data_IF_216135894395
#
_entry.id   IF_216135894395
#
_cell.length_a   1.000
_cell.length_b   1.000
_cell.length_c   1.000
_cell.angle_alpha   90.00
_cell.angle_beta   90.00
_cell.angle_gamma   90.00
#
_symmetry.space_group_name_H-M   'P 1'
#
loop_
_entity.id
_entity.type
_entity.pdbx_description
1 polymer ?
#
# COMPACT_ATOMS: atom_id res chain seq x y z
N UNK A 1 -50.93 75.66 -13.76
CA UNK A 1 -49.64 75.43 -13.54
C UNK A 1 -48.70 74.81 -14.23
N UNK A 2 -48.22 74.18 -15.53
CA UNK A 2 -46.70 74.01 -15.66
C UNK A 2 -46.41 72.22 -15.13
N UNK A 3 -45.71 71.92 -15.99
CA UNK A 3 -45.39 71.66 -17.27
C UNK A 3 -44.99 70.24 -17.49
N UNK A 4 -45.24 70.64 -19.38
CA UNK A 4 -45.39 69.40 -20.14
C UNK A 4 -43.82 68.50 -19.55
N UNK A 5 -43.70 67.19 -20.25
CA UNK A 5 -42.30 66.19 -20.96
C UNK A 5 -42.83 65.00 -20.76
N UNK A 6 -43.31 64.38 -22.29
CA UNK A 6 -41.94 64.29 -23.30
C UNK A 6 -41.65 62.76 -23.10
N UNK A 7 -42.02 61.79 -23.56
CA UNK A 7 -41.36 60.95 -23.98
C UNK A 7 -40.32 60.60 -25.24
N UNK A 8 -39.11 61.04 -25.05
CA UNK A 8 -38.07 60.15 -25.93
C UNK A 8 -37.92 58.85 -26.28
N UNK A 9 -37.98 58.95 -27.76
CA UNK A 9 -38.13 57.62 -28.51
C UNK A 9 -36.75 56.35 -28.39
N UNK A 10 -36.51 55.55 -28.23
CA UNK A 10 -35.26 54.34 -28.52
C UNK A 10 -34.44 54.71 -29.47
N UNK A 11 -32.83 55.16 -29.62
CA UNK A 11 -32.11 55.09 -30.49
C UNK A 11 -31.60 53.75 -30.88
N UNK A 12 -31.79 53.46 -32.50
CA UNK A 12 -31.22 52.69 -33.44
C UNK A 12 -30.10 51.67 -33.27
N UNK A 13 -30.17 50.35 -33.30
CA UNK A 13 -29.43 49.46 -33.24
C UNK A 13 -27.90 49.75 -34.15
N UNK A 14 -27.61 51.34 -34.44
CA UNK A 14 -25.93 51.53 -35.11
C UNK A 14 -25.07 52.27 -34.43
N UNK A 15 -25.57 52.53 -33.00
CA UNK A 15 -24.46 53.41 -32.49
C UNK A 15 -23.68 52.78 -31.20
N UNK A 16 -24.40 51.19 -30.99
CA UNK A 16 -23.27 50.72 -29.94
C UNK A 16 -22.57 50.24 -30.56
N UNK A 17 -21.94 50.11 -31.89
CA UNK A 17 -20.86 49.38 -32.31
C UNK A 17 -19.21 50.29 -32.58
N UNK A 18 -19.48 51.50 -32.48
CA UNK A 18 -18.79 52.61 -32.51
C UNK A 18 -17.59 52.98 -31.43
N UNK A 19 -18.53 52.13 -29.79
CA UNK A 19 -17.59 52.12 -28.55
C UNK A 19 -16.20 51.28 -28.15
N UNK A 20 -16.86 50.18 -28.90
CA UNK A 20 -15.95 48.74 -28.59
C UNK A 20 -14.80 48.63 -29.65
N UNK A 21 -13.69 49.80 -30.44
CA UNK A 21 -12.94 50.26 -31.42
C UNK A 21 -11.90 50.45 -30.98
N UNK A 22 -11.91 51.57 -29.61
CA UNK A 22 -11.48 52.62 -28.91
C UNK A 22 -10.34 51.80 -27.73
N UNK A 23 -10.97 50.79 -27.35
CA UNK A 23 -9.93 49.83 -26.15
C UNK A 23 -8.80 48.78 -26.49
N UNK A 24 -9.26 48.12 -27.38
CA UNK A 24 -8.14 47.36 -27.67
C UNK A 24 -6.78 47.72 -28.73
N UNK A 25 -6.87 48.59 -28.78
CA UNK A 25 -5.32 49.40 -29.71
C UNK A 25 -4.38 49.85 -28.46
N UNK A 26 -4.46 49.51 -27.23
CA UNK A 26 -3.24 50.52 -26.19
C UNK A 26 -2.63 49.48 -25.07
N UNK A 27 -2.72 47.96 -25.20
CA UNK A 27 -2.08 46.83 -23.90
C UNK A 27 -1.64 45.91 -25.10
N UNK A 28 -1.25 45.69 -26.36
CA UNK A 28 -0.21 45.10 -26.75
C UNK A 28 1.11 45.46 -26.86
N UNK A 29 1.56 46.52 -26.50
CA UNK A 29 3.20 47.32 -26.48
C UNK A 29 3.67 46.87 -24.95
N UNK A 30 3.16 45.97 -24.15
CA UNK A 30 3.66 45.70 -22.51
C UNK A 30 4.82 44.10 -22.75
N UNK A 31 4.57 43.33 -23.86
CA UNK A 31 4.89 42.26 -23.80
C UNK A 31 5.68 41.32 -24.43
N UNK A 32 5.99 41.92 -25.70
CA UNK A 32 7.26 41.78 -27.10
C UNK A 32 8.68 42.21 -26.67
N UNK A 33 9.03 42.40 -25.42
CA UNK A 33 10.09 42.93 -25.60
C UNK A 33 11.43 41.78 -24.44
N UNK A 34 11.10 40.45 -24.09
CA UNK A 34 11.84 40.07 -23.57
C UNK A 34 12.14 38.62 -23.38
N UNK A 35 12.28 38.01 -24.54
CA UNK A 35 12.61 36.90 -25.29
C UNK A 35 13.57 36.75 -26.56
N UNK A 36 14.61 37.57 -25.68
CA UNK A 36 16.10 37.36 -26.84
C UNK A 36 16.80 37.76 -26.14
N UNK A 37 17.65 36.69 -25.83
CA UNK A 37 19.16 36.26 -25.19
C UNK A 37 19.11 34.87 -24.38
N UNK A 38 20.10 34.35 -24.76
CA UNK A 38 20.80 32.76 -24.69
C UNK A 38 20.29 31.74 -25.25
N UNK A 39 20.26 31.72 -26.51
CA UNK A 39 20.55 30.22 -27.70
C UNK A 39 21.98 30.12 -27.71
N UNK A 40 22.82 29.46 -26.84
CA UNK A 40 24.24 29.20 -27.10
C UNK A 40 24.78 27.94 -25.84
N UNK A 41 24.12 26.68 -25.88
CA UNK A 41 24.87 25.79 -25.52
C UNK A 41 24.36 24.61 -26.07
N UNK A 42 25.58 23.63 -26.72
CA UNK A 42 26.01 22.34 -26.79
C UNK A 42 24.93 21.77 -27.22
N UNK A 43 25.36 21.18 -28.41
CA UNK A 43 24.18 19.73 -29.08
C UNK A 43 25.56 18.55 -28.31
N UNK A 44 24.44 18.29 -26.94
CA UNK A 44 24.48 17.04 -26.44
C UNK A 44 22.96 16.13 -26.29
N UNK A 45 23.41 14.95 -27.36
CA UNK A 45 22.62 14.27 -27.15
C UNK A 45 22.53 14.02 -25.42
N UNK A 46 21.76 14.01 -24.90
CA UNK A 46 21.06 13.80 -23.37
C UNK A 46 19.96 13.24 -23.82
N UNK A 47 19.28 12.05 -24.02
CA UNK A 47 17.77 11.42 -23.83
C UNK A 47 17.62 11.57 -22.29
N UNK A 48 16.81 12.67 -21.70
CA UNK A 48 16.62 12.85 -20.46
C UNK A 48 15.31 11.91 -20.37
N UNK A 49 15.60 10.31 -20.09
CA UNK A 49 14.55 10.09 -19.63
C UNK A 49 14.19 9.88 -18.58
N UNK A 50 13.25 10.62 -19.18
CA UNK A 50 11.95 11.49 -18.10
C UNK A 50 11.80 9.52 -17.40
N UNK A 51 12.00 9.46 -16.08
CA UNK A 51 11.65 8.06 -15.19
C UNK A 51 10.19 8.15 -15.48
N UNK A 52 9.19 7.94 -16.26
CA UNK A 52 8.25 7.29 -16.23
C UNK A 52 7.63 6.55 -14.70
N UNK A 53 7.24 7.68 -13.63
CA UNK A 53 7.14 7.14 -12.56
C UNK A 53 5.84 6.41 -12.45
N UNK A 54 6.14 4.78 -12.99
CA UNK A 54 5.17 4.08 -12.99
C UNK A 54 4.89 3.57 -11.40
N UNK A 55 4.19 3.66 -10.77
CA UNK A 55 4.00 2.75 -9.33
C UNK A 55 2.64 2.63 -9.62
N UNK A 56 3.42 1.60 -8.02
CA UNK A 56 2.42 0.22 -7.58
C UNK A 56 1.58 1.68 -6.63
N UNK A 57 0.20 1.07 -6.80
CA UNK A 57 -0.79 2.12 -5.95
C UNK A 57 -1.11 1.44 -4.66
N UNK A 58 -1.03 0.34 -4.26
CA UNK A 58 -1.36 -0.45 -3.18
C UNK A 58 -1.03 -2.26 -2.74
N UNK A 59 -0.86 -2.22 -2.02
CA UNK A 59 -1.00 -3.71 -1.34
C UNK A 59 -2.46 -3.98 -1.42
N UNK A 60 -2.59 -4.84 -2.62
CA UNK A 60 -4.77 -5.00 -2.84
C UNK A 60 -4.59 -5.84 -1.83
N UNK A 61 -3.52 -7.38 -1.64
CA UNK A 61 -4.41 -8.48 -1.28
C UNK A 61 -2.92 -9.52 -0.69
N UNK A 62 -3.17 -10.25 -0.10
CA UNK A 62 -2.32 -11.34 0.48
C UNK A 62 -2.85 -13.02 0.38
N UNK A 63 -1.93 -14.14 0.54
CA UNK A 63 -2.16 -15.11 0.41
C UNK A 63 -1.15 -15.75 1.71
N UNK A 64 -1.93 -16.71 2.25
CA UNK A 64 -0.94 -17.88 3.36
C UNK A 64 -1.53 -18.99 3.16
N UNK A 65 -1.07 -19.78 3.15
CA UNK A 65 -1.35 -21.43 3.25
C UNK A 65 -1.37 -21.23 4.64
N UNK A 66 -1.98 -22.61 5.72
CA UNK A 66 -2.29 -23.08 6.70
C UNK A 66 -2.95 -24.14 7.01
N UNK A 67 -2.22 -25.21 8.22
CA UNK A 67 -3.63 -26.43 8.58
C UNK A 67 -4.34 -25.86 9.27
N UNK A 68 -4.54 -24.65 9.48
CA UNK A 68 -5.59 -24.58 10.61
C UNK A 68 -6.58 -22.84 9.67
N UNK A 69 -6.37 -22.85 8.42
CA UNK A 69 -7.27 -22.58 7.67
C UNK A 69 -8.38 -21.79 7.57
N UNK A 70 -9.36 -23.10 8.50
CA UNK A 70 -10.77 -23.25 9.19
C UNK A 70 -10.66 -21.63 10.57
N UNK A 71 -9.92 -21.96 11.23
CA UNK A 71 -9.99 -21.32 12.20
C UNK A 71 -10.03 -19.85 11.79
N UNK A 72 -9.38 -19.23 10.80
CA UNK A 72 -9.65 -17.98 10.16
C UNK A 72 -11.03 -17.20 10.29
N UNK A 73 -11.89 -18.15 9.97
CA UNK A 73 -13.70 -17.72 10.01
C UNK A 73 -14.19 -17.09 10.98
N UNK A 74 -13.96 -17.49 12.00
CA UNK A 74 -13.74 -17.17 13.29
C UNK A 74 -13.21 -16.03 14.42
N UNK A 75 -11.85 -16.31 13.80
CA UNK A 75 -10.82 -15.03 14.28
C UNK A 75 -10.99 -14.00 12.98
N UNK A 76 -10.85 -13.86 12.14
CA UNK A 76 -11.14 -13.16 10.79
C UNK A 76 -12.16 -12.21 11.04
N UNK A 77 -13.52 -12.73 11.41
CA UNK A 77 -14.38 -12.14 11.58
C UNK A 77 -14.73 -11.43 13.03
N UNK A 78 -14.46 -12.46 13.74
CA UNK A 78 -14.73 -11.90 15.59
C UNK A 78 -13.79 -11.13 15.66
N UNK A 79 -12.61 -11.86 15.92
CA UNK A 79 -11.46 -10.61 16.74
C UNK A 79 -10.89 -9.64 15.60
N UNK A 80 -11.06 -9.96 14.15
CA UNK A 80 -10.49 -8.32 13.20
C UNK A 80 -11.70 -7.80 13.07
N UNK A 81 -12.62 -8.19 12.87
CA UNK A 81 -13.77 -7.67 12.01
C UNK A 81 -13.86 -7.60 10.73
N UNK A 82 -13.34 -8.59 10.04
CA UNK A 82 -13.70 -8.54 8.59
C UNK A 82 -14.65 -9.12 8.52
N UNK A 83 -14.85 -8.91 6.64
CA UNK A 83 -16.20 -9.58 6.54
C UNK A 83 -15.65 -10.88 5.67
N UNK A 84 -16.53 -12.12 6.28
CA UNK A 84 -15.89 -13.04 5.27
C UNK A 84 -16.60 -13.18 4.02
N UNK A 85 -16.00 -13.29 2.61
CA UNK A 85 -16.17 -13.65 1.49
C UNK A 85 -16.23 -15.11 1.04
N UNK A 86 -16.97 -15.55 -0.17
CA UNK A 86 -17.32 -16.49 -0.62
C UNK A 86 -15.69 -17.40 -0.68
N UNK A 87 -15.46 -18.56 -0.32
CA UNK A 87 -14.41 -19.44 0.06
C UNK A 87 -13.87 -19.30 -1.73
N UNK A 88 -12.65 -19.90 -1.81
CA UNK A 88 -11.59 -19.18 -2.76
C UNK A 88 -11.85 -21.34 -3.51
N UNK A 89 -11.41 -21.47 -4.82
CA UNK A 89 -11.97 -22.66 -5.33
C UNK A 89 -11.17 -23.89 -4.65
N UNK A 90 -9.97 -23.72 -3.90
CA UNK A 90 -9.62 -24.42 -3.29
C UNK A 90 -9.72 -24.76 -1.62
N UNK A 91 -10.98 -24.17 -1.64
CA UNK A 91 -11.18 -23.77 -0.04
C UNK A 91 -11.01 -22.60 0.56
N UNK A 92 -10.32 -21.83 0.31
CA UNK A 92 -9.50 -21.20 0.77
C UNK A 92 -10.48 -20.30 1.51
N UNK A 93 -10.10 -19.91 3.24
CA UNK A 93 -10.99 -18.68 3.55
C UNK A 93 -10.26 -17.24 3.31
N UNK A 94 -11.58 -16.78 2.53
CA UNK A 94 -11.29 -15.05 2.14
C UNK A 94 -11.83 -14.02 3.08
N UNK A 95 -11.28 -12.98 3.25
CA UNK A 95 -11.61 -11.91 4.11
C UNK A 95 -11.36 -10.82 3.56
N UNK A 96 -12.62 -9.86 3.73
CA UNK A 96 -12.74 -8.44 2.82
C UNK A 96 -12.33 -7.17 4.36
N UNK A 97 -11.83 -6.50 4.33
CA UNK A 97 -11.63 -5.33 5.18
C UNK A 97 -12.39 -3.80 4.79
N UNK A 98 -12.65 -4.30 3.46
CA UNK A 98 -13.58 -2.95 2.78
C UNK A 98 -14.66 -3.98 1.39
N UNK A 99 -14.72 -2.75 0.00
CA UNK A 99 -16.06 -3.27 -0.63
C UNK A 99 -14.85 -4.05 -1.88
N UNK A 100 -13.55 -4.39 -2.05
CA UNK A 100 -13.07 -5.48 -2.35
C UNK A 100 -13.63 -6.48 -2.12
N UNK A 101 -13.98 -7.84 -2.85
CA UNK A 101 -14.41 -8.62 -2.85
C UNK A 101 -13.84 -9.43 -2.08
N UNK A 102 -12.12 -9.35 -1.57
CA UNK A 102 -11.59 -10.01 -0.39
C UNK A 102 -9.96 -9.24 -0.62
N UNK A 103 -9.44 -9.07 0.44
CA UNK A 103 -7.97 -8.71 0.45
C UNK A 103 -7.08 -9.87 1.02
N UNK A 104 -7.76 -11.00 2.01
CA UNK A 104 -6.88 -11.68 2.82
C UNK A 104 -7.48 -13.40 2.11
N UNK A 105 -6.29 -13.81 1.08
CA UNK A 105 -7.06 -15.35 1.49
C UNK A 105 -6.31 -16.37 3.06
N UNK A 106 -6.39 -17.06 2.66
CA UNK A 106 -5.85 -18.28 3.72
C UNK A 106 -6.55 -19.87 3.07
N UNK A 107 -5.46 -19.88 2.48
CA UNK A 107 -5.60 -21.38 1.73
C UNK A 107 -5.41 -22.46 2.67
N UNK A 108 -5.78 -23.67 2.47
CA UNK A 108 -5.74 -24.99 2.97
C UNK A 108 -4.05 -25.47 3.08
N UNK A 109 -3.33 -25.65 3.64
CA UNK A 109 -2.25 -25.89 3.34
C UNK A 109 -1.92 -27.25 4.51
N UNK A 110 -0.55 -27.94 4.28
CA UNK A 110 0.54 -28.99 5.23
C UNK A 110 0.49 -28.05 6.61
N UNK A 111 1.51 -26.63 5.89
CA UNK A 111 2.59 -26.14 6.70
C UNK A 111 2.19 -24.86 6.67
N UNK A 112 2.25 -23.61 7.23
CA UNK A 112 2.08 -22.69 6.96
C UNK A 112 2.78 -21.23 6.51
N UNK A 113 2.51 -21.49 5.35
CA UNK A 113 3.56 -20.71 4.37
C UNK A 113 2.88 -19.40 3.88
N UNK A 114 4.18 -18.13 3.49
CA UNK A 114 3.44 -16.97 2.84
C UNK A 114 3.39 -17.25 1.41
N UNK A 115 2.38 -17.48 0.35
CA UNK A 115 2.32 -17.90 -0.48
C UNK A 115 2.30 -16.89 -2.03
N UNK A 116 2.04 -15.28 -1.27
CA UNK A 116 1.88 -14.00 -2.37
C UNK A 116 1.81 -12.90 -1.80
N UNK A 117 2.50 -12.18 -2.26
CA UNK A 117 1.87 -10.18 -2.27
C UNK A 117 1.02 -9.90 -3.38
N UNK A 118 -0.15 -9.35 -3.13
CA UNK A 118 -0.76 -9.23 -4.45
C UNK A 118 -0.44 -7.61 -4.58
N UNK A 119 0.02 -6.42 -5.44
CA UNK A 119 0.41 -5.34 -5.82
C UNK A 119 -0.92 -4.59 -6.76
N UNK A 120 -1.37 -3.54 -6.91
CA UNK A 120 -2.07 -3.34 -7.77
C UNK A 120 -1.71 -2.08 -8.52
N UNK A 121 -1.57 -2.23 -9.88
CA UNK A 121 -1.53 -0.89 -10.72
C UNK A 121 -2.91 0.04 -10.96
N UNK A 122 -3.25 0.85 -11.27
CA UNK A 122 -3.96 1.82 -11.83
C UNK A 122 -5.15 1.58 -12.66
N UNK A 123 -3.93 0.72 -13.39
CA UNK A 123 -4.85 0.47 -14.98
C UNK A 123 -3.95 -0.67 -15.70
N UNK A 124 -4.74 -0.93 -16.98
CA UNK A 124 -3.96 -1.91 -18.13
C UNK A 124 -2.54 -1.03 -18.67
N UNK A 125 -2.93 0.03 -18.85
CA UNK A 125 -1.34 0.69 -19.48
C UNK A 125 -0.17 0.14 -18.44
N UNK A 126 -0.60 0.99 -17.20
CA UNK A 126 0.18 0.17 -16.08
C UNK A 126 1.14 -0.75 -16.25
N UNK A 127 0.17 -1.35 -15.74
CA UNK A 127 0.49 -2.72 -15.61
C UNK A 127 1.42 -3.56 -16.80
N UNK A 128 0.79 -3.04 -18.24
CA UNK A 128 1.82 -3.54 -19.47
C UNK A 128 3.27 -2.68 -19.19
N UNK A 129 3.29 -1.51 -18.85
CA UNK A 129 4.30 -0.32 -18.51
C UNK A 129 5.44 -1.43 -17.90
N UNK A 130 5.30 -1.30 -16.50
CA UNK A 130 5.62 -2.24 -15.35
C UNK A 130 5.50 -3.66 -15.72
N UNK A 131 5.51 -4.00 -16.12
CA UNK A 131 5.93 -5.51 -16.94
C UNK A 131 7.23 -5.41 -17.19
N UNK A 132 6.91 -4.55 -18.84
CA UNK A 132 7.91 -4.46 -19.82
C UNK A 132 9.32 -3.80 -19.34
N UNK A 133 9.03 -2.67 -17.99
CA UNK A 133 9.77 -2.42 -17.27
C UNK A 133 10.87 -3.74 -15.97
N UNK A 134 10.31 -4.95 -15.37
CA UNK A 134 10.24 -5.30 -14.84
C UNK A 134 10.95 -6.96 -15.68
N UNK A 135 10.44 -6.46 -17.09
CA UNK A 135 11.50 -7.76 -18.24
C UNK A 135 12.37 -7.01 -18.29
N UNK A 136 12.89 -5.97 -19.02
CA UNK A 136 14.17 -4.99 -18.78
C UNK A 136 15.04 -4.80 -17.88
N UNK A 137 14.55 -5.21 -16.26
CA UNK A 137 15.43 -5.16 -15.17
C UNK A 137 15.78 -6.89 -15.10
N UNK A 138 15.99 -7.82 -15.74
CA UNK A 138 16.36 -9.39 -15.42
C UNK A 138 15.14 -9.78 -14.97
N UNK A 139 13.97 -9.44 -15.03
CA UNK A 139 13.18 -10.24 -13.89
C UNK A 139 12.49 -11.19 -14.89
N UNK A 140 12.09 -12.36 -14.43
CA UNK A 140 11.50 -13.70 -15.22
C UNK A 140 10.06 -13.68 -15.04
N UNK A 141 9.21 -13.00 -15.84
CA UNK A 141 7.32 -12.91 -15.72
C UNK A 141 6.91 -14.14 -15.84
N UNK A 142 5.81 -14.10 -15.20
CA UNK A 142 5.04 -15.50 -15.53
C UNK A 142 3.53 -14.97 -15.49
N UNK A 143 2.57 -14.80 -17.00
CA UNK A 143 1.58 -14.54 -16.76
C UNK A 143 0.49 -15.09 -15.95
N UNK A 144 -0.73 -14.50 -16.05
CA UNK A 144 -1.52 -15.02 -14.84
C UNK A 144 -2.86 -15.86 -15.56
N UNK A 145 -2.73 -17.41 -15.48
CA UNK A 145 -3.69 -18.05 -16.50
C UNK A 145 -5.28 -17.36 -16.08
N UNK A 146 -6.32 -18.14 -16.79
CA UNK A 146 -7.49 -17.20 -15.93
C UNK A 146 -7.80 -18.21 -15.14
N UNK A 147 -8.02 -19.27 -14.82
CA UNK A 147 -8.09 -19.60 -13.25
C UNK A 147 -7.44 -19.01 -12.16
N UNK A 148 -6.69 -18.62 -12.67
CA UNK A 148 -5.36 -17.61 -11.12
C UNK A 148 -6.10 -16.21 -11.08
N UNK A 149 -6.68 -15.61 -12.37
CA UNK A 149 -7.28 -14.45 -12.58
C UNK A 149 -8.51 -14.59 -11.69
N UNK A 150 -9.61 -15.88 -12.31
CA UNK A 150 -10.32 -15.77 -11.57
C UNK A 150 -10.30 -16.09 -9.88
N UNK A 151 -9.47 -16.69 -9.60
CA UNK A 151 -9.47 -16.90 -8.38
C UNK A 151 -8.84 -15.58 -7.75
N UNK A 152 -8.05 -14.59 -8.36
CA UNK A 152 -7.82 -13.30 -7.72
C UNK A 152 -8.82 -12.27 -7.62
N UNK A 153 -9.58 -12.83 -8.54
CA UNK A 153 -10.91 -11.94 -8.96
C UNK A 153 -9.93 -10.25 -9.87
N UNK A 154 -8.95 -10.58 -10.33
CA UNK A 154 -8.66 -9.43 -11.53
C UNK A 154 -8.71 -9.39 -12.74
N UNK A 155 -8.59 -8.13 -13.41
CA UNK A 155 -8.42 -8.05 -14.90
C UNK A 155 -7.75 -8.84 -15.06
N UNK A 156 -6.55 -8.40 -14.85
CA UNK A 156 -4.77 -9.40 -15.47
C UNK A 156 -3.88 -9.37 -14.23
N UNK A 157 -3.15 -9.84 -14.87
CA UNK A 157 -2.33 -10.23 -13.57
C UNK A 157 -0.71 -10.89 -14.29
N UNK A 158 0.57 -10.36 -13.86
CA UNK A 158 1.87 -11.06 -14.15
C UNK A 158 2.17 -11.38 -12.74
N UNK A 159 2.87 -12.25 -12.72
CA UNK A 159 3.94 -12.93 -10.96
C UNK A 159 5.33 -13.16 -11.33
N UNK A 160 6.11 -12.92 -10.49
CA UNK A 160 7.48 -13.26 -10.40
C UNK A 160 7.99 -13.81 -9.07
N UNK A 161 9.00 -13.94 -8.38
CA UNK A 161 9.68 -14.77 -7.41
C UNK A 161 10.74 -13.86 -7.13
N UNK A 162 10.50 -12.92 -6.13
CA UNK A 162 11.90 -11.78 -5.52
C UNK A 162 13.33 -12.90 -5.30
N UNK A 163 14.46 -12.55 -5.28
CA UNK A 163 15.91 -13.14 -4.60
C UNK A 163 15.54 -13.88 -3.76
N UNK A 164 14.43 -13.89 -3.07
CA UNK A 164 14.11 -14.46 -1.45
C UNK A 164 13.23 -15.69 -1.50
N UNK A 165 12.85 -15.89 -2.59
CA UNK A 165 11.51 -16.72 -3.14
C UNK A 165 10.25 -16.31 -2.62
N UNK A 166 10.19 -14.55 -2.36
CA UNK A 166 8.91 -14.37 -2.01
C UNK A 166 7.94 -13.92 -3.34
N UNK A 167 7.06 -14.15 -3.50
CA UNK A 167 6.14 -14.12 -4.57
C UNK A 167 5.29 -12.64 -4.46
N UNK A 168 5.76 -11.96 -5.69
CA UNK A 168 4.83 -10.79 -5.87
C UNK A 168 4.03 -11.09 -7.39
N UNK A 169 2.73 -10.45 -7.35
CA UNK A 169 1.51 -10.95 -8.26
C UNK A 169 1.61 -8.93 -8.58
N UNK A 170 1.58 -8.97 -9.53
CA UNK A 170 1.32 -7.36 -10.17
C UNK A 170 -0.35 -7.52 -11.20
N UNK A 171 -1.12 -6.85 -10.61
CA UNK A 171 -2.38 -6.88 -11.05
C UNK A 171 -2.87 -5.48 -11.08
N UNK A 172 -4.12 -5.40 -12.02
CA UNK A 172 -5.07 -4.42 -12.18
C UNK A 172 -6.30 -4.93 -12.75
N UNK A 173 -7.48 -3.99 -11.73
CA UNK A 173 -8.97 -4.05 -11.73
C UNK A 173 -9.56 -5.17 -11.19
N UNK A 174 -8.72 -5.31 -10.21
CA UNK A 174 -9.54 -6.37 -8.28
C UNK A 174 -10.84 -5.96 -8.33
N UNK A 175 -11.85 -7.39 -8.71
CA UNK A 175 -13.72 -6.90 -8.38
C UNK A 175 -13.54 -6.35 -7.23
N UNK A 176 -14.72 -5.96 -7.06
CA UNK A 176 -15.05 -4.81 -5.95
C UNK A 176 -16.62 -4.66 -6.22
N UNK A 177 -17.26 -4.36 -5.25
CA UNK A 177 -18.63 -4.48 -5.38
C UNK A 177 -18.85 -3.70 -4.13
N UNK A 178 -19.49 -1.81 -4.59
CA UNK A 178 -19.63 -1.02 -3.80
C UNK A 178 -20.57 -1.11 -2.82
N UNK A 179 -19.97 -0.24 -1.64
CA UNK A 179 -21.47 -0.26 -0.54
C UNK A 179 -21.93 -1.71 0.09
N UNK A 180 -20.77 -3.22 -0.12
CA UNK A 180 -20.73 -4.36 0.10
C UNK A 180 -19.98 -4.75 1.08
N UNK A 181 -19.46 -3.83 1.93
CA UNK A 181 -18.08 -4.24 3.57
C UNK A 181 -19.53 -4.23 4.24
N UNK A 182 -19.55 -5.14 5.21
CA UNK A 182 -20.23 -5.09 6.17
C UNK A 182 -19.33 -5.82 7.61
N UNK A 183 -18.65 -5.48 8.41
CA UNK A 183 -17.76 -5.58 9.29
C UNK A 183 -18.65 -7.40 9.98
N UNK A 184 -17.43 -7.93 10.22
CA UNK A 184 -17.71 -9.33 10.73
C UNK A 184 -17.81 -9.49 12.39
N UNK A 185 -17.84 -7.91 12.87
CA UNK A 185 -18.29 -7.59 14.65
C UNK A 185 -18.92 -6.15 14.26
N UNK A 186 -19.62 -5.78 15.13
CA UNK A 186 -20.06 -4.32 15.05
C UNK A 186 -18.33 -3.46 15.69
N UNK A 187 -18.10 -2.61 14.61
CA UNK A 187 -17.10 -1.70 14.71
C UNK A 187 -17.80 -0.31 14.38
N UNK A 188 -17.13 0.79 14.96
CA UNK A 188 -17.71 2.27 15.20
C UNK A 188 -17.43 2.83 13.55
N UNK A 189 -15.96 2.20 13.51
CA UNK A 189 -15.02 2.99 12.20
C UNK A 189 -15.03 1.85 10.93
N UNK A 190 -14.49 1.66 9.68
CA UNK A 190 -14.22 0.60 9.28
C UNK A 190 -12.38 0.31 9.62
N UNK A 191 -11.83 -0.28 8.53
CA UNK A 191 -10.46 -0.47 7.92
C UNK A 191 -10.04 0.86 7.52
N UNK A 192 -9.01 1.70 7.83
CA UNK A 192 -7.93 2.37 6.60
C UNK A 192 -7.68 1.91 5.37
N UNK A 193 -8.64 1.77 4.29
CA UNK A 193 -8.13 0.94 2.96
C UNK A 193 -8.01 2.12 1.96
N UNK A 194 -9.13 2.67 1.91
CA UNK A 194 -9.22 3.98 1.25
C UNK A 194 -8.79 4.24 -0.15
N UNK A 195 -7.66 5.10 -0.28
CA UNK A 195 -6.39 5.45 -1.52
C UNK A 195 -5.27 4.22 -0.98
N UNK A 196 -5.39 3.97 0.22
CA UNK A 196 -3.82 2.90 0.95
C UNK A 196 -4.21 1.60 0.82
N UNK A 197 -5.03 1.29 0.18
CA UNK A 197 -4.70 -0.57 0.39
C UNK A 197 -5.09 -1.52 1.22
N UNK A 198 -5.18 -2.29 1.58
CA UNK A 198 -5.01 -3.31 2.70
C UNK A 198 -4.64 -3.09 4.54
N UNK A 199 -3.12 -2.46 4.01
CA UNK A 199 -2.29 -2.35 5.28
C UNK A 199 -0.88 -2.14 5.09
N UNK A 200 -0.16 -3.19 5.89
CA UNK A 200 1.23 -3.72 5.55
C UNK A 200 1.56 -4.72 5.94
N UNK A 201 2.57 -5.84 4.32
CA UNK A 201 3.55 -6.71 5.08
C UNK A 201 5.07 -5.91 5.41
N UNK A 202 5.58 -6.75 6.76
CA UNK A 202 6.89 -6.92 6.53
C UNK A 202 7.35 -8.37 6.56
N UNK A 203 7.96 -7.99 5.57
CA UNK A 203 9.05 -9.19 5.09
C UNK A 203 10.48 -9.21 5.61
N UNK A 204 11.20 -10.62 5.99
CA UNK A 204 12.33 -10.19 6.72
C UNK A 204 13.34 -10.72 5.69
N UNK A 205 14.79 -10.52 5.46
CA UNK A 205 15.64 -10.38 4.23
C UNK A 205 17.19 -10.55 5.23
N UNK A 206 17.46 -11.14 4.16
CA UNK A 206 19.28 -11.78 4.58
C UNK A 206 20.29 -10.62 4.99
N UNK A 207 19.98 -9.75 3.86
CA UNK A 207 20.86 -8.21 3.61
C UNK A 207 19.42 -7.55 3.49
N UNK A 208 19.83 -6.41 4.14
CA UNK A 208 18.92 -5.13 4.43
C UNK A 208 19.37 -3.94 2.94
N UNK A 209 20.58 -4.05 2.72
CA UNK A 209 20.91 -3.07 1.24
C UNK A 209 20.78 -3.89 0.19
N UNK A 210 21.01 -5.14 -0.26
CA UNK A 210 20.52 -5.78 -1.00
C UNK A 210 18.98 -5.80 -1.33
N UNK A 211 18.27 -6.32 -0.55
CA UNK A 211 17.17 -6.11 -0.42
C UNK A 211 16.06 -4.43 -1.04
N UNK A 212 17.14 -2.99 -0.14
CA UNK A 212 16.81 -1.88 -0.84
C UNK A 212 16.94 -1.85 -2.26
N UNK A 213 18.30 -2.57 -2.97
CA UNK A 213 18.36 -2.15 -4.32
C UNK A 213 17.02 -3.14 -5.08
N UNK A 214 16.90 -3.98 -4.78
CA UNK A 214 15.67 -4.59 -5.94
C UNK A 214 14.31 -3.69 -5.23
N UNK A 215 13.47 -3.47 -4.21
CA UNK A 215 12.31 -3.02 -3.78
C UNK A 215 12.66 -1.74 -4.33
N UNK A 216 13.13 -1.01 -3.80
CA UNK A 216 13.80 0.53 -4.43
C UNK A 216 13.82 0.67 -6.15
N UNK A 217 14.88 -0.16 -6.60
CA UNK A 217 15.20 0.27 -7.67
C UNK A 217 14.73 -0.77 -8.80
N UNK A 218 14.13 -1.81 -8.64
CA UNK A 218 13.75 -2.37 -9.50
C UNK A 218 11.96 -2.52 -9.04
N UNK A 219 11.32 -2.56 -8.11
CA UNK A 219 9.96 -2.34 -7.77
C UNK A 219 9.14 -0.69 -7.64
N UNK A 220 10.34 0.02 -7.37
CA UNK A 220 9.69 1.47 -7.15
C UNK A 220 9.13 2.00 -5.85
N UNK A 221 9.62 1.02 -4.91
CA UNK A 221 8.73 1.65 -3.60
C UNK A 221 9.85 2.64 -3.07
N UNK A 222 9.01 3.65 -2.41
CA UNK A 222 9.57 4.94 -1.88
C UNK A 222 10.17 4.91 -0.25
N UNK A 223 11.04 4.78 -0.32
CA UNK A 223 11.75 4.76 1.46
C UNK A 223 10.48 6.28 2.19
N UNK A 224 10.25 5.75 3.12
CA UNK A 224 9.57 6.51 4.19
C UNK A 224 10.34 6.57 5.29
N UNK A 225 10.91 5.97 6.04
CA UNK A 225 11.82 6.08 7.03
C UNK A 225 12.87 4.69 7.47
N UNK A 226 13.68 4.92 8.52
CA UNK A 226 14.37 3.72 8.91
C UNK A 226 14.15 3.98 10.15
N UNK A 227 14.44 2.22 11.02
CA UNK A 227 14.52 2.52 12.26
C UNK A 227 15.97 1.50 12.36
N UNK A 228 16.78 1.95 12.90
CA UNK A 228 18.49 1.13 13.16
C UNK A 228 19.05 1.38 14.30
N UNK A 229 19.75 0.50 15.34
CA UNK A 229 20.26 0.19 16.29
C UNK A 229 21.38 -0.84 16.01
N UNK A 230 22.08 -0.80 17.09
CA UNK A 230 23.15 -2.15 17.51
C UNK A 230 22.78 -3.88 17.40
N UNK A 231 21.49 -3.50 17.31
CA UNK A 231 20.51 -5.07 17.08
C UNK A 231 19.91 -5.30 15.80
N UNK A 232 19.24 -4.08 15.50
CA UNK A 232 18.49 -4.69 14.31
C UNK A 232 18.01 -3.22 12.92
N UNK A 233 18.21 -3.55 12.19
CA UNK A 233 17.52 -2.46 10.88
C UNK A 233 16.60 -2.55 9.78
N UNK A 234 15.49 -1.90 10.15
CA UNK A 234 13.99 -2.00 9.49
C UNK A 234 14.14 -0.70 8.58
N UNK A 235 13.54 -1.22 7.20
CA UNK A 235 13.56 0.12 6.40
C UNK A 235 11.71 0.31 5.89
N UNK A 236 11.52 1.15 5.91
CA UNK A 236 9.78 1.49 6.17
C UNK A 236 9.59 1.83 4.48
N UNK A 237 8.93 1.49 3.54
CA UNK A 237 8.71 1.93 2.60
C UNK A 237 7.13 2.14 1.64
N UNK A 238 6.27 3.26 1.79
CA UNK A 238 5.16 3.78 0.81
C UNK A 238 5.32 3.43 -0.80
N UNK A 239 3.80 3.43 -0.95
CA UNK A 239 3.60 3.45 -2.54
C UNK A 239 1.94 4.39 -2.80
N UNK A 240 2.00 4.76 -1.97
CA UNK A 240 0.40 5.73 -1.78
C UNK A 240 0.51 6.57 -0.21
N UNK A 241 -0.38 7.26 -0.18
CA UNK A 241 -0.45 7.87 1.38
C UNK A 241 -0.08 7.52 2.09
N UNK A 242 -0.27 6.08 2.60
CA UNK A 242 0.13 5.29 3.59
C UNK A 242 1.39 4.84 4.04
N UNK A 243 2.03 5.42 5.32
CA UNK A 243 3.38 5.85 5.31
C UNK A 243 4.35 4.60 5.37
N UNK A 244 3.85 3.84 5.70
CA UNK A 244 4.39 1.69 4.67
C UNK A 244 3.42 0.94 3.95
N UNK A 245 3.76 0.34 2.97
CA UNK A 245 3.03 -0.62 2.50
C UNK A 245 3.51 -2.10 2.79
N UNK A 246 5.37 -1.60 2.51
CA UNK A 246 5.84 -2.65 3.05
C UNK A 246 7.15 -2.32 4.08
N UNK A 247 7.17 -3.17 4.61
CA UNK A 247 8.55 -2.70 5.67
C UNK A 247 9.38 -4.58 5.28
N UNK A 248 11.32 -4.02 5.03
CA UNK A 248 11.84 -5.00 4.95
C UNK A 248 12.60 -4.86 6.60
N UNK A 249 12.92 -5.84 7.16
CA UNK A 249 13.64 -6.42 8.82
C UNK A 249 14.48 -7.05 8.17
N UNK A 250 16.12 -6.57 8.14
CA UNK A 250 17.29 -7.40 8.17
C UNK A 250 17.32 -8.48 8.89
N UNK A 251 17.40 -9.92 9.39
CA UNK A 251 17.21 -11.27 9.65
C UNK A 251 18.71 -12.03 8.86
N UNK A 252 20.00 -11.98 9.43
CA UNK A 252 21.08 -12.62 8.83
C UNK A 252 20.35 -14.31 9.07
N UNK A 253 21.12 -14.51 7.50
CA UNK A 253 20.80 -16.16 7.38
C UNK A 253 18.99 -16.77 7.34
N UNK A 254 18.06 -15.97 7.29
CA UNK A 254 16.86 -16.30 7.37
C UNK A 254 16.46 -15.18 6.13
N UNK A 255 14.88 -15.86 5.35
CA UNK A 255 14.03 -14.83 5.52
C UNK A 255 12.37 -15.60 5.54
N UNK A 256 11.64 -14.52 5.37
CA UNK A 256 9.81 -15.04 5.40
C UNK A 256 9.19 -13.85 5.64
N UNK A 257 8.38 -13.74 6.64
CA UNK A 257 7.12 -13.11 6.59
C UNK A 257 6.36 -12.74 7.94
N UNK A 258 7.21 -11.91 8.47
CA UNK A 258 6.82 -11.54 10.00
C UNK A 258 5.45 -11.01 10.41
N UNK A 259 4.66 -10.07 9.74
CA UNK A 259 3.36 -9.35 10.24
C UNK A 259 2.60 -8.94 8.97
N UNK A 260 1.16 -9.36 8.75
CA UNK A 260 0.30 -8.29 8.12
C UNK A 260 -0.47 -7.27 9.38
N UNK A 261 0.13 -5.60 8.79
CA UNK A 261 -0.49 -4.94 9.56
C UNK A 261 -2.30 -4.59 9.21
N UNK A 262 -3.33 -4.54 10.33
CA UNK A 262 -4.47 -3.64 10.06
C UNK A 262 -4.77 -2.37 10.69
N UNK A 263 -4.89 -1.65 9.37
CA UNK A 263 -5.42 -0.26 10.19
C UNK A 263 -7.00 0.46 10.48
N UNK A 264 -7.48 0.50 11.60
CA UNK A 264 -8.81 0.73 12.03
C UNK A 264 -8.70 2.49 12.02
N UNK A 265 -10.02 2.98 11.92
CA UNK A 265 -10.16 4.25 11.57
C UNK A 265 -10.68 4.80 12.85
N UNK A 266 -10.68 3.62 13.88
CA UNK A 266 -11.43 4.04 15.00
C UNK A 266 -10.39 3.81 16.48
N UNK A 267 -9.72 4.53 17.51
CA UNK A 267 -9.10 3.86 18.49
C UNK A 267 -10.04 2.52 19.58
N UNK A 268 -11.12 3.12 19.68
CA UNK A 268 -12.24 2.25 19.87
C UNK A 268 -12.17 0.97 19.25
N UNK A 269 -12.34 0.68 17.94
CA UNK A 269 -12.23 -0.64 17.51
C UNK A 269 -10.65 -1.42 17.95
N UNK A 270 -9.86 -0.69 17.73
CA UNK A 270 -8.93 -1.47 18.42
C UNK A 270 -8.65 -1.77 20.15
N UNK A 271 -9.65 -0.93 20.85
CA UNK A 271 -9.68 -0.78 22.70
C UNK A 271 -10.46 -2.31 22.02
N UNK A 272 -11.79 -2.54 21.33
CA UNK A 272 -12.55 -3.65 21.46
C UNK A 272 -11.90 -5.11 21.23
N UNK A 273 -10.97 -4.68 19.88
CA UNK A 273 -10.23 -5.76 19.79
C UNK A 273 -9.62 -6.15 20.86
N UNK A 274 -8.94 -5.62 21.84
CA UNK A 274 -8.10 -5.27 23.04
C UNK A 274 -9.02 -6.27 23.77
N UNK A 275 -10.20 -5.77 24.53
CA UNK A 275 -10.94 -6.84 25.31
C UNK A 275 -11.22 -8.40 24.54
N UNK A 276 -11.43 -8.46 23.21
CA UNK A 276 -11.76 -9.48 22.59
C UNK A 276 -10.77 -10.85 22.83
N UNK A 277 -9.52 -10.42 23.40
CA UNK A 277 -8.43 -11.31 23.29
C UNK A 277 -8.39 -12.52 23.53
N UNK A 278 -9.01 -12.34 24.99
CA UNK A 278 -9.45 -13.49 26.23
C UNK A 278 -10.77 -14.43 25.86
N UNK A 279 -11.59 -13.93 25.24
CA UNK A 279 -12.22 -14.65 24.29
C UNK A 279 -12.47 -15.15 23.61
N UNK A 280 -11.04 -15.29 22.70
CA UNK A 280 -10.59 -15.99 21.29
C UNK A 280 -9.47 -16.31 21.53
N UNK A 281 -8.99 -16.70 22.78
CA UNK A 281 -7.86 -17.38 23.05
C UNK A 281 -6.79 -17.10 22.17
N UNK A 282 -6.38 -16.09 21.93
CA UNK A 282 -5.40 -14.78 21.07
C UNK A 282 -4.81 -14.18 22.26
N UNK A 283 -3.15 -14.69 21.96
CA UNK A 283 -2.03 -14.43 22.82
C UNK A 283 -1.64 -12.81 21.71
N UNK A 284 -1.22 -12.54 23.24
CA UNK A 284 -0.51 -11.28 22.60
C UNK A 284 1.38 -11.22 22.52
N UNK A 285 1.29 -10.96 21.63
CA UNK A 285 3.13 -11.02 21.12
C UNK A 285 3.69 -9.52 20.99
N UNK A 286 3.18 -8.69 21.33
CA UNK A 286 3.61 -7.49 21.76
C UNK A 286 2.14 -6.78 22.18
N UNK A 287 2.78 -6.33 23.64
CA UNK A 287 1.58 -5.28 24.18
C UNK A 287 1.38 -3.73 23.19
N UNK A 288 0.26 -3.40 23.44
CA UNK A 288 -0.49 -2.07 23.09
C UNK A 288 0.64 -0.91 23.42
N UNK A 289 1.16 -0.09 22.11
CA UNK A 289 2.59 0.89 22.00
C UNK A 289 2.33 1.33 21.37
N UNK A 290 3.17 2.60 20.89
CA UNK A 290 3.32 4.04 19.39
C UNK A 290 4.84 3.50 19.24
N UNK A 291 4.47 3.68 17.89
CA UNK A 291 5.83 3.37 17.51
C UNK A 291 6.53 4.84 17.11
N UNK A 292 7.33 5.15 16.73
CA UNK A 292 8.24 6.58 16.64
C UNK A 292 8.17 6.99 15.27
N UNK A 293 8.44 6.12 14.82
CA UNK A 293 8.69 6.47 12.88
C UNK A 293 6.80 7.24 12.28
N UNK A 294 5.47 6.01 12.25
CA UNK A 294 4.81 6.37 11.86
C UNK A 294 3.83 6.73 12.70
N UNK A 295 4.01 6.75 14.38
CA UNK A 295 3.30 7.55 15.00
C UNK A 295 2.17 6.50 15.36
N UNK A 296 1.83 4.87 14.63
CA UNK A 296 0.69 4.29 15.45
C UNK A 296 0.98 3.92 16.30
N UNK A 297 -0.42 3.55 16.67
CA UNK A 297 -0.89 3.27 17.90
C UNK A 297 -1.38 1.61 17.50
N UNK A 298 -0.19 0.70 18.13
CA UNK A 298 -0.83 -0.62 17.16
C UNK A 298 -0.58 -1.79 18.75
N UNK A 299 -1.09 -2.78 18.68
CA UNK A 299 -0.77 -4.13 19.44
C UNK A 299 -0.77 -5.20 18.21
N UNK A 300 0.64 -6.22 18.88
CA UNK A 300 0.49 -7.14 17.86
C UNK A 300 -0.31 -8.66 18.62
N UNK A 301 -0.64 -9.21 17.79
CA UNK A 301 -1.30 -10.52 18.51
C UNK A 301 -1.43 -11.94 17.17
N UNK A 302 -0.98 -12.82 18.28
CA UNK A 302 -0.86 -14.36 17.16
C UNK A 302 -1.80 -14.28 16.50
N UNK A 303 -1.69 -15.02 15.27
CA UNK A 303 -2.82 -15.60 14.37
C UNK A 303 -3.31 -17.15 13.90
N UNK A 304 -4.24 -18.07 13.93
CA UNK A 304 -4.18 -19.00 13.56
C UNK A 304 -3.20 -19.54 12.56
N UNK A 305 -2.59 -19.29 12.47
CA UNK A 305 -1.13 -19.28 11.00
C UNK A 305 -0.16 -18.48 11.86
N UNK A 306 1.13 -19.04 11.80
CA UNK A 306 2.33 -18.93 11.98
C UNK A 306 2.79 -17.17 11.69
N UNK A 307 1.81 -16.36 10.97
CA UNK A 307 2.22 -14.76 11.34
C UNK A 307 1.50 -14.52 12.26
N UNK A 308 1.50 -12.96 12.59
CA UNK A 308 1.23 -11.84 13.51
C UNK A 308 0.57 -11.19 12.72
N UNK A 309 -0.95 -11.01 13.57
CA UNK A 309 -1.38 -9.80 13.07
C UNK A 309 -0.82 -8.24 13.73
N UNK A 310 -0.43 -7.29 13.23
CA UNK A 310 -0.39 -6.08 13.82
C UNK A 310 -1.74 -5.03 13.70
N UNK A 311 -2.53 -5.05 14.72
CA UNK A 311 -3.60 -4.27 14.70
C UNK A 311 -3.44 -2.52 15.01
N UNK A 312 -3.79 -1.90 14.27
CA UNK A 312 -3.15 -0.40 14.47
C UNK A 312 -4.24 0.64 14.34
N UNK A 313 -4.13 1.95 14.74
CA UNK A 313 -4.83 2.95 14.39
C UNK A 313 -4.07 4.38 14.23
N UNK A 314 -4.33 5.49 13.96
CA UNK A 314 -3.40 6.94 13.99
C UNK A 314 -2.15 7.20 12.96
N UNK A 315 -2.00 5.79 12.34
CA UNK A 315 -0.90 6.07 11.25
C UNK A 315 -0.78 7.19 10.81
N UNK A 316 0.61 8.01 10.58
CA UNK A 316 0.63 9.25 9.86
C UNK A 316 0.47 8.84 7.92
N UNK A 317 -0.37 9.71 7.48
CA UNK A 317 -0.10 9.67 5.76
C UNK A 317 0.91 10.52 5.59
N UNK A 318 1.68 9.89 4.54
CA UNK A 318 3.17 10.64 3.83
C UNK A 318 3.11 11.00 2.26
N UNK A 319 3.32 11.35 1.59
CA UNK A 319 3.45 12.26 0.28
C UNK A 319 4.75 12.23 -0.14
N UNK A 320 4.70 11.98 -1.50
CA UNK A 320 6.46 12.29 -2.12
C UNK A 320 7.11 14.14 -2.34
N UNK A 321 5.86 14.45 -2.10
CA UNK A 321 6.61 15.63 -2.10
C UNK A 321 6.71 16.49 -1.16
N UNK A 322 6.59 16.01 0.46
CA UNK A 322 6.24 16.69 1.54
C UNK A 322 7.18 16.26 2.27
N UNK A 323 6.91 14.41 2.34
CA UNK A 323 7.58 13.67 3.54
C UNK A 323 8.74 13.67 3.31
N UNK A 324 9.81 13.93 4.45
CA UNK A 324 11.09 14.16 4.50
C UNK A 324 11.36 13.33 5.10
N UNK A 325 11.96 11.79 4.82
CA UNK A 325 12.64 10.26 5.24
C UNK A 325 13.76 10.93 6.78
N UNK A 326 13.19 10.16 8.11
CA UNK A 326 14.46 10.26 8.93
C UNK A 326 14.67 8.96 9.52
N UNK A 327 15.97 9.01 10.14
CA UNK A 327 15.95 7.73 11.43
C UNK A 327 15.88 7.87 12.59
N UNK A 328 15.42 6.97 12.85
CA UNK A 328 14.80 6.31 14.28
C UNK A 328 15.88 5.30 14.69
N UNK A 329 16.31 5.58 15.84
CA UNK A 329 17.46 4.25 16.98
C UNK A 329 16.24 3.47 18.21
N UNK A 330 14.73 4.04 17.85
CA UNK A 330 13.73 2.78 18.92
C UNK A 330 13.08 3.14 18.24
N UNK A 331 12.04 1.98 17.97
CA UNK A 331 10.87 1.41 17.36
C UNK A 331 9.61 2.19 17.61
N UNK A 332 9.27 2.58 18.88
CA UNK A 332 8.62 2.50 20.11
C UNK A 332 8.72 3.82 21.47
N UNK A 333 8.12 4.78 21.14
CA UNK A 333 7.92 5.56 22.22
C UNK A 333 7.89 4.90 23.95
N UNK A 334 6.19 4.31 23.36
CA UNK A 334 5.98 3.33 24.80
C UNK A 334 5.02 2.20 24.36
N UNK A 335 5.20 1.32 25.21
CA UNK A 335 4.59 -0.16 24.69
C UNK A 335 5.30 -1.15 23.89
N UNK A 336 4.65 -2.01 23.05
CA UNK A 336 5.07 -2.67 22.34
C UNK A 336 6.49 -3.96 23.05
N UNK A 337 5.68 -4.05 24.31
CA UNK A 337 6.88 -4.90 25.55
C UNK A 337 6.42 -6.35 24.67
N UNK A 338 7.14 -7.07 24.87
CA UNK A 338 6.95 -8.60 24.34
C UNK A 338 6.87 -9.46 25.92
N UNK A 339 5.68 -10.30 26.20
CA UNK A 339 5.22 -10.84 27.39
C UNK A 339 6.16 -11.76 27.64
N UNK A 340 6.92 -12.51 28.67
CA UNK A 340 7.29 -13.55 28.58
C UNK A 340 6.97 -14.86 27.96
N UNK A 341 5.94 -14.97 28.25
CA UNK A 341 4.97 -16.11 27.18
C UNK A 341 5.17 -16.46 25.94
N UNK A 342 5.21 -15.53 25.58
CA UNK A 342 5.93 -15.40 23.81
C UNK A 342 7.10 -14.93 23.49
N UNK A 343 7.60 -14.17 24.13
CA UNK A 343 9.40 -13.42 23.84
C UNK A 343 9.98 -14.73 23.44
N UNK A 344 9.91 -16.15 23.83
CA UNK A 344 10.30 -17.11 22.97
C UNK A 344 9.94 -17.61 21.87
N UNK A 345 8.46 -17.30 21.47
CA UNK A 345 8.58 -17.46 19.98
C UNK A 345 9.14 -17.01 19.03
N UNK A 346 9.62 -17.28 17.48
CA UNK A 346 9.89 -16.39 16.57
C UNK A 346 8.43 -16.21 15.89
N UNK A 347 8.68 -15.03 16.05
CA UNK A 347 7.20 -14.55 15.34
C UNK A 347 7.51 -14.22 13.58
N UNK A 348 6.74 -14.82 12.93
CA UNK A 348 6.15 -14.92 11.80
C UNK A 348 6.40 -15.75 11.26
N UNK A 349 6.08 -16.36 9.83
CA UNK A 349 6.49 -17.62 8.80
C UNK A 349 8.28 -17.03 8.15
N UNK A 350 8.75 -17.91 9.27
CA UNK A 350 9.97 -17.95 8.94
C UNK A 350 10.89 -18.63 8.60
N UNK A 351 11.96 -19.19 7.51
CA UNK A 351 13.04 -20.57 7.23
C UNK A 351 13.87 -19.66 7.32
N UNK A 352 15.19 -20.74 7.25
CA UNK A 352 16.36 -20.59 7.25
C UNK A 352 16.61 -19.92 5.18
N UNK A 353 17.61 -19.15 5.10
CA UNK A 353 18.03 -19.33 3.97
C UNK A 353 18.63 -20.74 3.12
N UNK A 354 17.98 -21.09 2.29
CA UNK A 354 18.87 -22.40 1.99
C UNK A 354 20.09 -22.22 0.42
N UNK A 355 21.08 -22.32 1.23
CA UNK A 355 21.74 -21.91 0.28
C UNK A 355 21.80 -21.83 -1.55
N UNK A 356 22.03 -21.79 -2.09
CA UNK A 356 21.62 -22.09 -3.29
C UNK A 356 22.30 -23.06 -3.97
N UNK A 357 22.35 -23.91 -4.50
CA UNK A 357 23.33 -24.72 -5.05
C UNK A 357 24.30 -24.65 -5.75
N UNK A 358 25.44 -24.90 -5.41
CA UNK A 358 26.24 -23.96 -5.48
C UNK A 358 26.84 -24.44 -7.03
N UNK A 359 26.50 -23.84 -8.31
CA UNK A 359 26.93 -23.33 -9.85
C UNK A 359 27.93 -24.58 -9.67
N UNK A 360 28.34 -25.68 -10.90
CA UNK A 360 28.64 -26.85 -11.50
C UNK A 360 29.89 -26.35 -12.09
#
# INVERSE_FOLDING_TARGET
MRHQGLWPSFPDSASLAAATHKLLGKTNDCLANHWSHCLYFGNSNHQVHSREIIVIQELSYIGVASPRAQDWRKYGTGLLGAKLSPDGPDGAIRLAVDDVNYRIAVHPGKVDEFLYAGWAMANESDLHSFAAHLDRSGITLHDGNPDLLAERQVAELVWFTDPWGTRHEISWGKASTPLSFTPGRVMRGGFVTGDQGLGHIVLQVPNIEEANKFYVDVLGFRLSDRITNDQFTVRFYHVNGRHHSLALAEYPGHVGFNHLMLEVECMDDLGRLIDLLDSHDTEVMQTLGRHTNDLMTSIYIGSPSGLQIEYGFGGLTVDDLSWVARTYNQPSYWGHKRPAETSKRVPGIIRPLTAAPSAP
#
